data_IF_275517120240
#
_entry.id   IF_275517120240
#
_cell.length_a   1.000
_cell.length_b   1.000
_cell.length_c   1.000
_cell.angle_alpha   90.00
_cell.angle_beta   90.00
_cell.angle_gamma   90.00
#
_symmetry.space_group_name_H-M   'P 1'
#
loop_
_entity.id
_entity.type
_entity.pdbx_description
1 polymer ?
#
# COMPACT_ATOMS: atom_id res chain seq x y z
N UNK A 1 -4.19 -8.58 -6.53
CA UNK A 1 -3.63 -9.36 -5.79
C UNK A 1 -2.14 -7.90 -5.30
N UNK A 2 -2.48 -7.43 -4.36
CA UNK A 2 -1.78 -6.43 -4.08
C UNK A 2 -0.59 -6.93 -3.08
N UNK A 3 1.21 -6.55 -3.55
CA UNK A 3 1.73 -6.50 -2.22
C UNK A 3 1.63 -5.19 -2.08
N UNK A 4 1.99 -4.68 -0.75
CA UNK A 4 1.92 -3.73 0.49
C UNK A 4 2.85 -3.34 1.09
N UNK A 5 3.86 -2.43 0.82
CA UNK A 5 5.27 -2.11 1.48
C UNK A 5 5.01 -1.04 2.37
N UNK A 6 4.83 -0.87 3.73
CA UNK A 6 4.64 0.50 4.46
C UNK A 6 6.72 0.66 4.86
N UNK A 7 6.80 1.58 5.02
CA UNK A 7 8.15 2.01 5.59
C UNK A 7 7.91 3.39 6.42
N UNK A 8 8.23 3.49 7.60
CA UNK A 8 8.11 4.28 8.71
C UNK A 8 9.18 4.15 9.79
N UNK A 9 9.42 5.13 10.40
CA UNK A 9 10.29 5.05 11.32
C UNK A 9 9.94 4.81 12.69
N UNK A 10 10.72 3.73 13.85
CA UNK A 10 10.20 3.28 14.60
C UNK A 10 9.52 4.11 15.44
N UNK A 11 8.93 4.11 16.12
CA UNK A 11 7.79 5.23 16.85
C UNK A 11 6.68 5.66 16.17
N UNK A 12 6.51 5.98 15.03
CA UNK A 12 5.25 6.59 14.57
C UNK A 12 4.52 6.15 14.25
N UNK A 13 4.08 4.95 14.78
CA UNK A 13 2.73 4.37 15.22
C UNK A 13 3.31 3.93 16.44
N UNK A 14 2.22 3.74 17.35
CA UNK A 14 1.48 2.49 18.39
C UNK A 14 1.29 1.30 18.10
N UNK A 15 1.50 0.16 18.27
CA UNK A 15 0.84 -1.19 17.77
C UNK A 15 -0.47 -1.30 17.28
N UNK A 16 -1.28 -0.82 18.27
CA UNK A 16 -3.32 -0.52 18.18
C UNK A 16 -2.88 0.02 16.54
N UNK A 17 -2.61 1.36 16.69
CA UNK A 17 -2.38 2.32 15.65
C UNK A 17 -2.17 2.05 14.19
N UNK A 18 -0.95 1.14 14.72
CA UNK A 18 -0.33 0.65 13.16
C UNK A 18 -1.37 -0.57 12.25
N UNK A 19 -1.52 -1.30 13.40
CA UNK A 19 -2.81 -2.10 12.75
C UNK A 19 -4.25 -1.42 11.97
N UNK A 20 -4.07 -0.25 12.41
CA UNK A 20 -5.50 0.38 12.28
C UNK A 20 -5.28 1.56 10.67
N UNK A 21 -4.10 1.28 10.76
CA UNK A 21 -3.42 1.97 9.65
C UNK A 21 -3.53 1.17 8.60
N UNK A 22 -2.77 -0.10 8.64
CA UNK A 22 -2.52 -1.46 7.67
C UNK A 22 -4.09 -1.79 7.35
N UNK A 23 -4.75 -1.59 8.19
CA UNK A 23 -6.53 -1.86 8.08
C UNK A 23 -6.70 -1.00 6.69
N UNK A 24 -6.55 0.16 6.85
CA UNK A 24 -7.15 1.38 5.94
C UNK A 24 -6.54 1.65 4.60
N UNK A 25 -5.32 1.04 4.52
CA UNK A 25 -4.63 1.06 3.62
C UNK A 25 -5.11 -0.32 2.64
N UNK A 26 -5.07 -1.37 3.23
CA UNK A 26 -5.61 -2.47 2.55
C UNK A 26 -6.80 -1.81 2.53
N UNK A 27 -8.04 -1.40 2.70
CA UNK A 27 -9.30 -1.56 2.11
C UNK A 27 -9.18 -0.48 0.95
N UNK A 28 -8.26 0.46 1.08
CA UNK A 28 -8.45 1.28 -0.25
C UNK A 28 -7.71 0.96 -1.20
N UNK A 29 -6.49 -0.03 -1.36
CA UNK A 29 -5.90 -0.80 -2.08
C UNK A 29 -6.65 -1.81 -2.62
N UNK A 30 -7.51 -2.47 -2.15
CA UNK A 30 -8.50 -3.27 -2.33
C UNK A 30 -9.33 -3.04 -3.26
N UNK A 31 -9.94 -1.53 -2.82
CA UNK A 31 -11.06 -0.74 -3.49
C UNK A 31 -10.57 -0.37 -4.99
N UNK A 32 -9.58 0.27 -4.89
CA UNK A 32 -8.94 0.80 -6.01
C UNK A 32 -8.85 -0.35 -7.44
N UNK A 33 -8.31 -1.78 -6.62
CA UNK A 33 -8.23 -2.93 -7.51
C UNK A 33 -9.65 -3.64 -7.92
N UNK A 34 -10.74 -2.72 -7.73
CA UNK A 34 -12.53 -3.37 -7.97
C UNK A 34 -12.46 -4.56 -6.74
N UNK A 35 -11.62 -5.05 -6.02
CA UNK A 35 -11.99 -6.05 -4.87
C UNK A 35 -13.01 -5.19 -3.85
N UNK A 36 -14.15 -6.62 -3.39
CA UNK A 36 -14.57 -5.80 -1.79
C UNK A 36 -13.35 -6.36 -0.87
N UNK A 37 -13.39 -5.03 0.35
CA UNK A 37 -12.25 -5.34 0.95
C UNK A 37 -12.38 -6.36 2.26
N UNK A 38 -13.81 -6.74 1.79
CA UNK A 38 -14.65 -7.84 3.03
C UNK A 38 -14.62 -9.53 2.65
N UNK A 39 -14.16 -9.34 0.91
CA UNK A 39 -14.28 -10.49 0.17
C UNK A 39 -12.59 -11.59 1.09
N UNK A 40 -13.03 -12.36 1.46
CA UNK A 40 -11.87 -13.09 2.11
C UNK A 40 -10.86 -13.84 1.39
N UNK A 41 -11.21 -14.23 -0.44
CA UNK A 41 -9.64 -14.34 -1.32
C UNK A 41 -8.91 -13.44 -1.37
N UNK A 42 -10.13 -11.99 -1.34
CA UNK A 42 -8.86 -10.37 -1.97
C UNK A 42 -8.41 -10.71 -0.03
N UNK A 43 -8.61 -10.31 0.52
CA UNK A 43 -7.74 -10.79 1.69
C UNK A 43 -7.02 -11.53 2.04
N UNK A 44 -6.71 -12.50 1.87
CA UNK A 44 -5.91 -13.74 2.00
C UNK A 44 -4.83 -13.54 1.14
N UNK A 45 -5.21 -12.46 -0.46
CA UNK A 45 -4.06 -12.32 -1.39
C UNK A 45 -3.08 -11.12 -1.38
N UNK A 46 -4.10 -10.64 -0.52
CA UNK A 46 -3.35 -9.56 0.03
C UNK A 46 -2.30 -9.30 1.42
N UNK A 47 -0.99 -8.86 1.17
CA UNK A 47 0.06 -9.36 1.49
C UNK A 47 0.62 -7.94 2.05
N UNK A 48 0.51 -7.29 3.14
CA UNK A 48 1.28 -6.42 3.93
C UNK A 48 2.54 -6.67 4.56
N UNK A 49 3.69 -5.84 4.21
CA UNK A 49 5.05 -5.58 5.53
C UNK A 49 4.96 -4.28 5.67
N UNK A 50 4.84 -4.31 7.00
CA UNK A 50 5.55 -3.07 7.61
C UNK A 50 7.08 -3.19 8.30
N UNK A 51 7.21 -2.00 7.52
CA UNK A 51 9.15 -2.28 7.63
C UNK A 51 9.32 -0.80 8.71
N UNK A 52 9.61 -1.09 10.02
CA UNK A 52 10.50 -0.01 10.85
C UNK A 52 11.86 0.17 10.61
N UNK A 53 12.65 1.59 10.49
CA UNK A 53 13.69 1.92 10.59
C UNK A 53 13.94 2.61 11.73
N UNK A 54 15.03 2.27 12.54
CA UNK A 54 15.89 2.49 13.72
C UNK A 54 15.75 4.89 13.44
N UNK A 55 15.32 4.98 14.71
CA UNK A 55 15.14 6.86 14.66
C UNK A 55 16.44 6.94 14.12
N UNK A 56 16.64 7.81 13.75
CA UNK A 56 17.90 8.46 12.77
C UNK A 56 18.04 7.94 11.71
N UNK A 57 17.67 7.21 10.98
CA UNK A 57 18.07 6.25 9.90
C UNK A 57 17.12 6.62 8.56
N UNK A 58 16.03 7.93 8.58
CA UNK A 58 15.20 8.33 7.87
C UNK A 58 16.34 9.85 7.53
N UNK A 59 16.17 10.06 6.24
CA UNK A 59 16.97 10.98 5.93
C UNK A 59 15.88 12.32 4.95
N UNK A 60 15.83 13.36 4.37
CA UNK A 60 15.23 14.10 3.51
C UNK A 60 16.74 14.82 3.23
N UNK A 61 16.93 15.10 2.21
CA UNK A 61 18.26 15.22 1.48
C UNK A 61 19.29 14.68 2.79
N UNK A 62 19.93 15.40 2.84
CA UNK A 62 21.30 15.03 3.61
C UNK A 62 21.12 15.30 5.29
N UNK A 63 19.62 15.58 5.89
CA UNK A 63 19.54 15.67 6.90
C UNK A 63 18.38 14.72 7.71
N UNK A 64 18.92 14.16 9.32
CA UNK A 64 17.96 13.65 9.38
C UNK A 64 16.78 13.98 10.10
N UNK A 65 15.38 13.62 9.80
CA UNK A 65 14.61 14.08 10.31
C UNK A 65 13.83 13.48 11.41
N UNK A 66 13.44 14.61 12.43
CA UNK A 66 12.42 14.09 13.40
C UNK A 66 11.37 13.34 13.34
N UNK A 67 10.44 14.07 12.15
CA UNK A 67 9.50 13.26 11.97
C UNK A 67 9.35 13.21 10.42
N UNK A 68 9.82 11.65 10.40
CA UNK A 68 9.71 11.39 8.80
C UNK A 68 8.70 11.09 8.34
N UNK A 69 8.56 11.35 6.86
CA UNK A 69 7.74 10.90 6.13
C UNK A 69 7.41 9.63 5.95
N UNK A 70 6.20 8.98 5.73
CA UNK A 70 6.17 7.17 5.21
C UNK A 70 6.40 7.13 4.23
N UNK A 71 6.39 5.86 3.58
CA UNK A 71 6.20 5.58 1.93
C UNK A 71 5.89 4.21 2.18
N UNK A 72 4.84 4.26 1.21
CA UNK A 72 3.98 3.47 0.98
C UNK A 72 4.00 2.86 -0.23
N UNK A 73 4.38 1.37 -0.82
CA UNK A 73 4.98 1.26 -1.67
C UNK A 73 3.71 -0.03 -1.83
N UNK A 74 2.97 0.08 -3.53
CA UNK A 74 2.15 -0.87 -3.98
C UNK A 74 2.34 -1.38 -4.98
N UNK A 75 2.56 -3.21 -4.73
CA UNK A 75 2.60 -3.42 -6.55
C UNK A 75 1.68 -3.98 -6.84
N UNK A 76 0.72 -4.08 -7.75
CA UNK A 76 0.17 -4.44 -8.41
C UNK A 76 0.13 -5.29 -9.87
N UNK A 77 -1.09 -6.53 -9.98
CA UNK A 77 -0.38 -6.84 -11.59
C UNK A 77 -0.95 -6.26 -12.56
N UNK A 78 -0.04 -6.06 -13.75
CA UNK A 78 -0.50 -5.10 -14.65
C UNK A 78 -2.43 -5.11 -15.25
N UNK A 79 -2.61 -3.83 -15.54
CA UNK A 79 -3.48 -4.01 -15.61
C UNK A 79 -4.95 -3.91 -14.43
N UNK A 80 -4.53 -3.92 -13.38
CA UNK A 80 -5.11 -4.00 -12.17
C UNK A 80 -5.36 -2.30 -11.45
N UNK A 81 -4.90 -1.65 -11.98
CA UNK A 81 -5.25 -0.18 -11.73
C UNK A 81 -4.76 0.73 -13.09
N UNK A 82 -5.80 1.22 -13.21
CA UNK A 82 -6.01 2.52 -14.45
C UNK A 82 -5.76 3.93 -13.71
N UNK A 83 -5.35 5.08 -14.57
CA UNK A 83 -5.34 6.37 -14.07
C UNK A 83 -6.14 6.77 -12.90
N UNK A 84 -7.43 6.52 -13.67
CA UNK A 84 -8.53 7.14 -12.78
C UNK A 84 -8.72 6.78 -11.25
N UNK A 85 -8.47 5.30 -11.34
CA UNK A 85 -8.49 3.98 -9.61
C UNK A 85 -7.05 4.73 -9.02
N UNK A 86 -5.97 5.20 -9.69
CA UNK A 86 -4.14 5.36 -9.17
C UNK A 86 -4.88 6.46 -8.15
N UNK A 87 -5.59 7.52 -9.37
CA UNK A 87 -5.50 8.94 -8.78
C UNK A 87 -6.45 8.43 -7.10
N UNK A 88 -7.55 8.01 -7.42
CA UNK A 88 -8.64 7.92 -6.35
C UNK A 88 -7.98 7.24 -5.37
N UNK A 89 -6.55 6.41 -5.70
CA UNK A 89 -5.99 5.49 -4.24
C UNK A 89 -5.38 6.37 -3.66
N UNK A 90 -4.70 7.63 -4.07
CA UNK A 90 -3.93 8.73 -3.80
C UNK A 90 -4.53 9.75 -2.78
N UNK A 91 -5.76 9.81 -3.25
CA UNK A 91 -6.77 10.79 -2.57
C UNK A 91 -7.08 10.03 -1.26
N UNK A 92 -7.42 8.81 -1.31
CA UNK A 92 -7.67 7.96 -0.26
C UNK A 92 -6.68 7.76 0.85
N UNK A 93 -5.47 7.37 0.23
CA UNK A 93 -4.04 7.21 0.90
C UNK A 93 -3.57 8.64 1.94
N UNK A 94 -3.74 9.70 1.03
CA UNK A 94 -3.48 11.38 1.78
C UNK A 94 -4.79 11.26 2.57
N UNK A 95 -5.94 10.99 2.71
CA UNK A 95 -6.51 11.49 3.64
C UNK A 95 -5.94 10.18 4.98
N UNK A 96 -5.97 9.04 4.58
CA UNK A 96 -5.50 7.70 6.12
C UNK A 96 -4.32 8.95 6.61
N UNK A 97 -3.00 9.04 5.54
CA UNK A 97 -1.86 9.19 6.42
C UNK A 97 -1.84 10.87 7.07
N UNK A 98 -2.69 11.46 6.35
CA UNK A 98 -3.14 12.72 6.94
C UNK A 98 -3.75 12.78 8.39
N UNK A 99 -4.84 11.60 8.54
CA UNK A 99 -5.55 11.23 10.17
C UNK A 99 -4.51 10.50 10.92
N UNK A 100 -3.82 9.77 10.23
CA UNK A 100 -3.01 8.82 11.71
C UNK A 100 -1.42 9.82 12.04
N UNK A 101 -1.05 10.84 10.88
CA UNK A 101 0.16 11.54 11.12
C UNK A 101 0.29 12.70 10.88
N UNK A 102 -0.69 13.14 10.88
CA UNK A 102 -0.56 14.41 10.50
C UNK A 102 -0.73 15.39 8.82
N UNK A 103 -0.46 16.54 8.90
CA UNK A 103 -0.11 17.91 7.76
C UNK A 103 1.32 17.94 8.17
N UNK A 104 2.13 18.09 7.54
CA UNK A 104 3.85 18.40 7.92
C UNK A 104 3.76 19.81 7.29
N UNK A 105 4.26 21.23 7.66
CA UNK A 105 4.26 22.30 7.37
C UNK A 105 5.52 22.16 6.35
N UNK A 106 5.16 22.85 5.41
CA UNK A 106 6.24 22.67 4.00
C UNK A 106 6.72 21.59 3.49
N UNK A 107 6.38 20.11 4.09
CA UNK A 107 7.26 19.43 3.02
C UNK A 107 6.14 18.07 3.13
N UNK A 108 6.08 16.88 2.44
CA UNK A 108 5.20 16.14 2.05
C UNK A 108 5.48 15.07 3.12
N UNK A 109 4.09 14.49 3.52
CA UNK A 109 4.11 13.58 4.18
C UNK A 109 4.45 12.25 4.14
N UNK A 110 4.02 11.47 3.20
CA UNK A 110 4.51 10.74 2.61
C UNK A 110 4.83 10.58 1.19
N UNK A 111 4.85 9.25 0.38
CA UNK A 111 4.78 9.09 -1.00
C UNK A 111 4.25 7.88 -1.11
N UNK A 112 3.16 7.75 -2.26
CA UNK A 112 2.95 6.73 -2.58
C UNK A 112 3.46 6.14 -4.40
N UNK A 113 3.95 5.22 -4.16
CA UNK A 113 4.31 4.02 -4.86
C UNK A 113 3.73 3.06 -5.81
N UNK A 114 3.59 3.23 -6.81
CA UNK A 114 2.64 2.44 -7.49
C UNK A 114 3.60 1.59 -8.68
N UNK A 115 3.84 0.33 -8.54
CA UNK A 115 4.68 -0.38 -9.47
C UNK A 115 3.73 -1.79 -10.03
N UNK A 116 3.73 -1.83 -11.25
CA UNK A 116 2.70 -2.67 -12.22
C UNK A 116 3.87 -4.11 -12.00
N UNK A 117 3.65 -5.26 -12.21
CA UNK A 117 4.24 -6.42 -12.33
C UNK A 117 3.46 -7.21 -13.34
N UNK A 118 4.55 -7.00 -14.38
CA UNK A 118 3.94 -7.27 -15.64
C UNK A 118 3.43 -8.72 -15.40
N UNK A 119 2.34 -8.62 -16.77
CA UNK A 119 1.51 -10.05 -17.27
C UNK A 119 2.49 -11.19 -17.10
N UNK A 120 2.22 -12.34 -16.67
CA UNK A 120 3.51 -13.57 -16.32
C UNK A 120 4.01 -13.59 -15.50
N UNK A 121 4.60 -12.44 -14.64
CA UNK A 121 5.82 -12.11 -13.55
C UNK A 121 5.12 -12.30 -12.14
N UNK A 122 4.09 -12.79 -12.06
CA UNK A 122 3.61 -13.14 -10.69
C UNK A 122 3.24 -14.70 -10.57
N UNK A 123 4.24 -14.61 -9.66
CA UNK A 123 4.11 -16.35 -9.37
C UNK A 123 3.94 -16.70 -7.57
N UNK A 124 3.29 -18.32 -7.80
CA UNK A 124 3.56 -18.68 -6.06
C UNK A 124 3.20 -20.27 -6.63
N UNK A 125 3.37 -21.31 -5.66
CA UNK A 125 3.80 -22.69 -5.22
C UNK A 125 3.60 -23.22 -7.03
N UNK A 126 4.48 -22.81 -7.52
CA UNK A 126 5.09 -23.44 -8.84
C UNK A 126 4.31 -22.95 -10.22
N UNK A 127 2.80 -21.71 -9.91
CA UNK A 127 1.98 -21.63 -10.80
C UNK A 127 2.45 -19.95 -11.26
N UNK A 128 2.37 -19.63 -11.94
CA UNK A 128 2.62 -18.31 -12.24
C UNK A 128 0.90 -17.54 -13.06
N UNK A 129 0.32 -16.95 -12.06
CA UNK A 129 -0.76 -16.12 -12.33
C UNK A 129 -1.24 -15.18 -13.81
N UNK A 130 -2.07 -15.28 -14.44
CA UNK A 130 -2.36 -14.32 -14.73
C UNK A 130 -3.84 -12.74 -14.27
N UNK A 131 -3.43 -12.00 -14.71
CA UNK A 131 -4.53 -11.20 -14.32
C UNK A 131 -5.46 -11.86 -14.11
N UNK A 132 -6.42 -12.55 -15.19
CA UNK A 132 -7.39 -13.34 -15.25
C UNK A 132 -8.01 -14.05 -14.16
N UNK A 133 -6.40 -14.68 -13.45
CA UNK A 133 -6.63 -15.58 -12.62
C UNK A 133 -6.52 -14.84 -11.48
N UNK A 134 -5.90 -14.01 -10.70
CA UNK A 134 -5.73 -13.12 -10.02
C UNK A 134 -7.60 -12.41 -9.57
N UNK A 135 -7.50 -11.83 -10.43
CA UNK A 135 -9.45 -11.24 -10.41
C UNK A 135 -10.26 -12.69 -10.14
N UNK A 136 -10.37 -13.76 -10.77
CA UNK A 136 -11.10 -14.75 -10.18
C UNK A 136 -10.98 -15.20 -8.92
N UNK A 137 -9.92 -15.55 -8.46
CA UNK A 137 -9.53 -15.48 -6.58
C UNK A 137 -9.90 -14.32 -5.56
N UNK A 138 -9.92 -13.33 -6.15
CA UNK A 138 -9.98 -12.31 -5.09
C UNK A 138 -11.90 -11.67 -5.62
N UNK A 139 -12.85 -12.61 -6.33
CA UNK A 139 -13.85 -12.48 -6.60
C UNK A 139 -14.35 -11.03 -7.57
N UNK A 140 -13.48 -10.56 -8.09
CA UNK A 140 -13.30 -9.62 -8.70
C UNK A 140 -13.97 -9.59 -10.16
N UNK A 141 -15.23 -8.66 -10.84
CA UNK A 141 -16.03 -8.87 -11.78
C UNK A 141 -15.22 -8.93 -12.92
N UNK A 142 -15.06 -9.52 -14.13
CA UNK A 142 -13.61 -9.63 -15.33
C UNK A 142 -14.29 -8.57 -16.41
#
# INVERSE_FOLDING_TARGET
MPHISIKAQAGTFEKSTQDKFVTQICDAVLTAENASPNDSGAKSLTWVHFNEFPKGNVYIGKEVIDSPPVVIEVSTPEGALNQETRKSLEVSVNAIVADFIGEFDNRLNHWLLMTEIAEGSWASAGIVFSLKDVKAAMNIPQ
#
